data_IF_594395611806
#
_entry.id   IF_594395611806
#
_cell.length_a   1.000
_cell.length_b   1.000
_cell.length_c   1.000
_cell.angle_alpha   90.00
_cell.angle_beta   90.00
_cell.angle_gamma   90.00
#
_symmetry.space_group_name_H-M   'P 1'
#
loop_
_entity.id
_entity.type
_entity.pdbx_description
1 polymer ?
#
# COMPACT_ATOMS: atom_id res chain seq x y z
N UNK A 1 3.51 51.26 -74.78
CA UNK A 1 3.90 50.94 -73.67
C UNK A 1 3.20 51.13 -72.51
N UNK A 2 2.95 49.77 -72.43
CA UNK A 2 1.40 50.00 -70.98
C UNK A 2 2.34 49.07 -69.79
N UNK A 3 2.96 49.54 -68.81
CA UNK A 3 2.96 48.67 -67.48
C UNK A 3 1.91 47.94 -66.59
N UNK A 4 1.99 47.10 -66.51
CA UNK A 4 1.15 46.11 -65.89
C UNK A 4 1.63 46.20 -64.36
N UNK A 5 1.10 46.60 -63.23
CA UNK A 5 1.08 46.23 -61.78
C UNK A 5 0.77 45.27 -61.33
N UNK A 6 1.44 44.22 -60.76
CA UNK A 6 1.51 42.94 -60.17
C UNK A 6 1.66 43.02 -58.48
N UNK A 7 -0.16 43.62 -57.84
CA UNK A 7 -0.38 43.42 -56.85
C UNK A 7 -0.41 41.95 -55.98
N UNK A 8 1.23 41.68 -55.07
CA UNK A 8 0.83 40.40 -54.46
C UNK A 8 0.12 40.69 -52.92
N UNK A 9 -1.07 39.62 -53.46
CA UNK A 9 -1.53 39.52 -51.74
C UNK A 9 -0.92 38.40 -51.03
N UNK A 10 -0.51 38.49 -49.91
CA UNK A 10 0.10 37.96 -49.49
C UNK A 10 -1.17 37.37 -48.05
N UNK A 11 -1.39 36.28 -48.06
CA UNK A 11 -2.07 35.20 -46.87
C UNK A 11 -1.25 34.79 -45.96
N UNK A 12 -1.93 35.73 -44.52
CA UNK A 12 -1.04 35.56 -43.41
C UNK A 12 -1.78 34.29 -43.13
N UNK A 13 -0.67 33.13 -42.63
CA UNK A 13 -1.50 32.14 -41.67
C UNK A 13 -1.27 32.44 -40.61
N UNK A 14 -2.59 32.46 -39.94
CA UNK A 14 -2.46 32.84 -38.29
C UNK A 14 -2.13 31.43 -37.76
N UNK A 15 -0.83 30.43 -37.40
CA UNK A 15 -0.99 29.64 -36.21
C UNK A 15 -1.79 30.26 -35.08
N UNK A 16 -2.67 29.58 -34.52
CA UNK A 16 -3.28 29.83 -33.20
C UNK A 16 -2.49 28.55 -32.50
N UNK A 17 -1.44 28.38 -31.76
CA UNK A 17 -1.04 27.41 -30.59
C UNK A 17 -1.96 27.71 -29.83
N UNK A 18 -2.65 26.79 -29.46
CA UNK A 18 -3.55 25.94 -28.43
C UNK A 18 -2.26 25.19 -27.20
N UNK A 19 -2.32 25.97 -26.36
CA UNK A 19 -1.87 25.74 -25.25
C UNK A 19 -2.62 24.51 -24.54
N UNK A 20 -2.50 23.81 -24.50
CA UNK A 20 -2.69 22.59 -23.91
C UNK A 20 -2.49 22.88 -22.17
N UNK A 21 -3.58 23.51 -21.63
CA UNK A 21 -3.83 23.82 -19.96
C UNK A 21 -3.45 22.26 -19.59
N UNK A 22 -2.55 21.99 -18.97
CA UNK A 22 -1.89 21.01 -18.12
C UNK A 22 -3.03 20.35 -16.75
N UNK A 23 -4.30 19.82 -16.61
CA UNK A 23 -4.81 19.72 -15.70
C UNK A 23 -4.14 19.72 -14.84
N UNK A 24 -4.15 19.60 -13.21
CA UNK A 24 -3.11 19.43 -12.32
C UNK A 24 -3.67 17.95 -12.21
N UNK A 25 -3.03 16.81 -12.53
CA UNK A 25 -3.42 15.58 -12.01
C UNK A 25 -3.66 15.93 -10.27
N UNK A 26 -4.91 15.72 -9.78
CA UNK A 26 -5.01 14.91 -8.50
C UNK A 26 -4.56 13.83 -8.16
N UNK A 27 -3.12 13.97 -6.96
CA UNK A 27 -2.76 13.26 -6.54
C UNK A 27 -3.36 11.81 -6.85
N UNK A 28 -3.14 10.64 -7.17
CA UNK A 28 -3.57 9.55 -7.42
C UNK A 28 -3.89 9.45 -5.65
N UNK A 29 -4.91 9.28 -5.39
CA UNK A 29 -5.04 8.40 -3.92
C UNK A 29 -5.21 7.34 -3.73
N UNK A 30 -4.40 6.35 -2.88
CA UNK A 30 -4.98 4.92 -2.30
C UNK A 30 -5.89 4.62 -1.67
N UNK A 31 -6.93 4.23 -2.64
CA UNK A 31 -8.01 4.07 -2.12
C UNK A 31 -8.31 2.30 -1.63
N UNK A 32 -7.01 1.36 -1.82
CA UNK A 32 -7.20 -0.02 -1.06
C UNK A 32 -5.42 -0.45 -1.36
N UNK A 33 -5.33 -1.32 -0.09
CA UNK A 33 -4.08 -2.31 -0.08
C UNK A 33 -4.47 -3.89 -0.41
N UNK A 34 -3.79 -4.27 -1.46
CA UNK A 34 -3.75 -5.87 -1.49
C UNK A 34 -2.43 -6.25 -0.99
N UNK A 35 -2.24 -7.19 0.09
CA UNK A 35 -1.43 -8.30 0.41
C UNK A 35 -1.60 -9.66 -0.22
N UNK A 36 -0.35 -10.12 -1.23
CA UNK A 36 -0.13 -11.44 -1.77
C UNK A 36 0.95 -12.60 -0.67
N UNK A 37 0.45 -13.20 0.06
CA UNK A 37 0.75 -13.66 0.87
C UNK A 37 2.38 -14.47 0.11
N UNK A 38 1.06 -15.28 -1.19
CA UNK A 38 2.81 -16.35 -1.42
C UNK A 38 3.92 -15.46 -2.38
N UNK A 39 3.71 -14.00 -2.88
CA UNK A 39 4.50 -13.68 -3.49
C UNK A 39 5.07 -12.69 -2.51
N UNK A 40 4.64 -12.66 -1.35
CA UNK A 40 5.90 -11.25 -0.28
C UNK A 40 5.25 -10.11 -1.05
N UNK A 41 4.37 -10.02 -1.24
CA UNK A 41 4.33 -8.33 -2.24
C UNK A 41 2.92 -7.81 -1.13
N UNK A 42 3.41 -6.29 -0.55
CA UNK A 42 2.30 -5.61 -0.90
C UNK A 42 1.89 -4.71 -1.78
N UNK A 43 0.98 -4.54 -2.27
CA UNK A 43 0.67 -3.48 -3.50
C UNK A 43 -0.63 -2.15 -2.71
N UNK A 44 -0.21 -0.97 -3.28
CA UNK A 44 -0.99 0.16 -3.39
C UNK A 44 -1.76 0.19 -4.41
N UNK A 45 -3.16 0.29 -4.88
CA UNK A 45 -3.82 0.34 -5.66
C UNK A 45 -4.72 1.77 -5.58
N UNK A 46 -5.00 2.37 -6.53
CA UNK A 46 -5.69 3.65 -6.86
C UNK A 46 -7.37 3.28 -8.19
N UNK A 47 -8.17 2.98 -7.71
CA UNK A 47 -9.04 2.31 -8.68
C UNK A 47 -9.09 1.45 -9.65
N UNK A 48 -8.42 0.63 -8.69
CA UNK A 48 -8.04 -0.93 -9.09
C UNK A 48 -6.52 -1.20 -9.94
N UNK A 49 -6.06 -0.02 -9.83
CA UNK A 49 -4.76 0.21 -10.51
C UNK A 49 -3.63 -0.18 -10.02
N UNK A 50 -2.59 -0.83 -9.64
CA UNK A 50 -1.53 -1.00 -8.84
C UNK A 50 -0.77 0.27 -8.96
N UNK A 51 -0.46 1.26 -8.09
CA UNK A 51 0.09 2.31 -8.18
C UNK A 51 1.76 1.69 -7.67
N UNK A 52 1.95 1.18 -6.57
CA UNK A 52 2.95 0.86 -6.02
C UNK A 52 3.42 -0.58 -5.32
N UNK A 53 4.29 -1.58 -5.31
CA UNK A 53 4.65 -2.91 -4.98
C UNK A 53 5.76 -2.81 -4.14
N UNK A 54 5.80 -3.43 -2.86
CA UNK A 54 6.74 -3.32 -1.90
C UNK A 54 6.60 -4.89 -1.40
N UNK A 55 7.92 -5.18 -1.32
CA UNK A 55 8.32 -6.44 -0.62
C UNK A 55 8.03 -6.77 0.71
N UNK A 56 7.53 -7.96 1.55
CA UNK A 56 7.58 -8.20 2.62
C UNK A 56 7.61 -9.14 3.63
N UNK A 57 8.10 -8.80 4.44
CA UNK A 57 8.36 -10.06 4.89
C UNK A 57 6.47 -10.18 6.15
N UNK A 58 6.35 -11.45 6.25
CA UNK A 58 5.08 -11.75 7.17
C UNK A 58 5.32 -12.49 8.21
N UNK A 59 4.34 -13.29 9.16
CA UNK A 59 4.40 -14.15 10.02
C UNK A 59 5.35 -15.37 9.73
N UNK A 60 6.27 -16.08 10.91
CA UNK A 60 6.83 -17.04 11.06
C UNK A 60 6.70 -18.37 10.13
N UNK A 61 5.06 -18.90 10.26
CA UNK A 61 4.38 -19.78 9.69
C UNK A 61 3.22 -19.06 8.25
N UNK A 62 3.79 -17.98 7.32
CA UNK A 62 2.72 -17.66 6.52
C UNK A 62 1.52 -18.51 5.95
N UNK A 63 1.84 -19.31 6.11
CA UNK A 63 0.87 -20.79 4.86
C UNK A 63 -0.79 -20.56 6.22
N UNK A 64 -1.38 -20.23 4.87
CA UNK A 64 -3.27 -20.55 5.54
C UNK A 64 -2.80 -19.09 6.80
N UNK A 65 -4.53 -19.11 6.87
CA UNK A 65 -5.01 -17.82 7.89
C UNK A 65 -4.71 -17.86 8.94
N UNK A 66 -4.45 -16.47 9.57
CA UNK A 66 -4.41 -16.60 10.94
C UNK A 66 -5.46 -17.22 11.93
N UNK A 67 -5.48 -17.99 13.25
CA UNK A 67 -6.65 -18.58 13.52
C UNK A 67 -7.02 -18.40 15.02
N UNK A 68 -5.56 -18.19 15.51
CA UNK A 68 -5.28 -18.18 17.43
C UNK A 68 -4.13 -17.34 17.65
N UNK A 69 -4.74 -16.74 18.72
CA UNK A 69 -2.96 -16.29 18.91
C UNK A 69 -1.88 -16.84 18.74
N UNK A 70 -0.43 -16.54 19.09
CA UNK A 70 0.65 -17.54 18.83
C UNK A 70 0.85 -18.57 17.26
N UNK A 71 0.17 -18.27 16.45
CA UNK A 71 0.54 -19.47 15.70
C UNK A 71 1.77 -18.49 14.61
N UNK A 72 2.11 -17.54 14.80
CA UNK A 72 2.93 -16.54 14.09
C UNK A 72 2.38 -16.56 11.85
N UNK A 73 1.18 -16.41 11.96
CA UNK A 73 0.23 -16.57 10.87
C UNK A 73 0.15 -14.78 10.58
N UNK A 74 -0.26 -14.86 9.14
CA UNK A 74 -0.96 -13.40 8.83
C UNK A 74 -1.77 -13.99 8.56
N UNK A 75 -2.93 -12.68 8.69
CA UNK A 75 -4.33 -13.12 9.05
C UNK A 75 -4.52 -12.98 7.25
N UNK A 76 -5.73 -13.61 6.56
CA UNK A 76 -6.28 -13.41 5.01
C UNK A 76 -7.54 -13.16 5.59
N UNK A 77 -8.26 -12.31 4.55
CA UNK A 77 -9.55 -11.80 4.44
C UNK A 77 -9.50 -10.07 4.24
N UNK A 78 -10.64 -9.33 4.39
CA UNK A 78 -10.61 -7.47 3.95
C UNK A 78 -10.75 -7.51 5.67
N UNK A 79 -9.82 -6.43 5.77
CA UNK A 79 -9.78 -5.55 7.15
C UNK A 79 -9.58 -3.88 6.57
N UNK A 80 -9.16 -3.00 7.66
CA UNK A 80 -9.27 -1.91 7.82
C UNK A 80 -8.01 -1.39 8.25
N UNK A 81 -7.57 -0.75 7.45
CA UNK A 81 -6.41 0.06 8.54
C UNK A 81 -6.49 1.62 8.68
N UNK A 82 -7.03 1.02 10.30
CA UNK A 82 -8.00 2.09 10.86
C UNK A 82 -7.27 3.02 12.69
N UNK A 83 -6.02 2.94 12.37
CA UNK A 83 -5.23 3.68 13.15
C UNK A 83 -3.79 4.12 13.15
N UNK A 84 -2.65 4.52 13.38
CA UNK A 84 -1.46 5.08 13.34
C UNK A 84 -0.83 4.93 14.49
N UNK A 85 0.45 4.78 14.81
CA UNK A 85 1.30 4.57 16.31
C UNK A 85 2.57 5.24 15.27
N UNK A 86 3.39 6.45 15.62
CA UNK A 86 4.10 7.20 15.17
C UNK A 86 5.50 7.00 16.21
N UNK A 87 4.87 6.22 17.16
CA UNK A 87 5.76 6.28 18.21
C UNK A 87 5.94 4.31 18.76
N UNK A 88 5.50 3.45 17.30
CA UNK A 88 5.99 2.11 17.32
C UNK A 88 7.33 1.89 17.83
N UNK A 89 7.45 0.48 18.21
CA UNK A 89 8.60 -0.27 18.07
C UNK A 89 8.92 -0.64 17.29
N UNK A 90 8.51 -0.95 16.16
CA UNK A 90 8.92 -0.82 14.66
C UNK A 90 8.63 0.32 13.98
N UNK A 91 9.69 1.36 14.70
CA UNK A 91 9.63 2.63 13.59
C UNK A 91 8.01 3.47 13.51
N UNK A 92 7.43 3.05 12.76
CA UNK A 92 5.89 3.32 12.85
C UNK A 92 5.01 2.07 12.01
N UNK A 93 4.03 2.36 12.37
CA UNK A 93 2.87 1.22 12.40
C UNK A 93 1.66 1.66 12.20
N UNK A 94 0.81 0.98 11.00
CA UNK A 94 -0.56 1.08 10.99
C UNK A 94 -1.27 -0.23 11.11
N UNK A 95 -2.47 -0.07 12.30
CA UNK A 95 -3.13 -1.53 12.66
C UNK A 95 -3.87 -1.80 11.75
N UNK A 96 -4.00 -2.87 11.42
CA UNK A 96 -5.25 -3.82 10.88
C UNK A 96 -6.22 -4.33 11.71
N UNK A 97 -7.11 -4.11 11.30
CA UNK A 97 -8.61 -4.29 12.39
C UNK A 97 -8.85 -6.05 12.07
N UNK A 98 -8.11 -6.54 12.99
CA UNK A 98 -7.94 -7.88 12.98
C UNK A 98 -7.99 -7.86 14.48
N UNK A 99 -9.00 -8.96 14.81
CA UNK A 99 -9.60 -10.03 14.59
C UNK A 99 -11.22 -9.29 13.82
N UNK A 100 -11.62 -9.93 12.46
CA UNK A 100 -12.92 -9.35 12.16
C UNK A 100 -14.07 -9.82 13.27
N UNK A 101 -15.44 -9.27 12.70
CA UNK A 101 -16.01 -9.98 13.36
C UNK A 101 -16.78 -11.82 13.37
N UNK A 102 -15.96 -12.37 11.85
CA UNK A 102 -16.02 -13.64 11.72
C UNK A 102 -14.83 -14.43 12.01
N UNK A 103 -14.01 -13.50 12.43
CA UNK A 103 -12.75 -13.96 13.08
C UNK A 103 -12.76 -14.79 14.14
N UNK A 104 -13.39 -13.35 15.20
CA UNK A 104 -14.02 -13.85 16.75
C UNK A 104 -14.75 -14.57 16.71
N UNK A 105 -16.12 -15.08 15.81
CA UNK A 105 -17.03 -15.65 15.76
C UNK A 105 -16.39 -17.25 15.75
N UNK A 106 -15.15 -17.46 14.40
CA UNK A 106 -14.77 -18.52 14.59
C UNK A 106 -14.18 -18.98 15.90
N UNK A 107 -13.27 -18.26 16.33
CA UNK A 107 -12.15 -18.38 17.37
C UNK A 107 -13.53 -19.01 18.37
N UNK A 108 -14.23 -18.38 18.66
CA UNK A 108 -15.25 -18.51 19.89
C UNK A 108 -15.69 -19.95 19.78
N UNK A 109 -16.29 -20.33 18.62
CA UNK A 109 -16.34 -21.47 18.82
C UNK A 109 -15.36 -23.02 18.52
N UNK A 110 -14.18 -22.53 18.81
CA UNK A 110 -13.55 -23.28 18.95
C UNK A 110 -12.57 -23.05 20.24
N UNK A 111 -13.35 -22.32 21.07
CA UNK A 111 -12.75 -22.08 22.93
C UNK A 111 -11.33 -21.37 22.49
N UNK A 112 -11.03 -20.43 21.54
CA UNK A 112 -9.63 -20.08 21.60
C UNK A 112 -9.54 -18.92 20.98
N UNK A 113 -8.40 -18.05 21.84
CA UNK A 113 -8.28 -16.70 21.42
C UNK A 113 -7.56 -16.25 19.79
N UNK A 114 -7.91 -15.52 18.95
CA UNK A 114 -7.97 -15.18 17.53
C UNK A 114 -6.29 -14.45 18.00
N UNK A 115 -6.19 -13.98 19.09
CA UNK A 115 -4.99 -12.81 19.16
C UNK A 115 -5.66 -11.68 18.43
N UNK A 116 -4.77 -10.52 18.05
CA UNK A 116 -4.66 -9.38 17.57
C UNK A 116 -3.49 -8.88 17.56
N UNK A 117 -3.83 -7.29 17.27
CA UNK A 117 -2.02 -6.25 16.94
C UNK A 117 -1.35 -6.70 16.10
N UNK A 118 -2.34 -6.83 15.03
CA UNK A 118 -1.62 -7.17 13.71
C UNK A 118 -1.35 -5.98 12.99
N UNK A 119 -0.54 -5.37 12.15
CA UNK A 119 0.44 -4.19 11.88
C UNK A 119 0.79 -4.42 10.56
N UNK A 120 0.83 -3.09 9.61
CA UNK A 120 2.03 -3.04 8.47
C UNK A 120 2.75 -2.35 9.44
N UNK A 121 3.89 -2.53 9.58
CA UNK A 121 5.11 -1.58 10.11
C UNK A 121 6.74 -2.04 9.50
N UNK A 122 7.52 -1.00 9.79
CA UNK A 122 8.80 -0.85 9.95
C UNK A 122 9.63 -1.91 10.17
N UNK A 123 10.97 -1.65 10.48
CA UNK A 123 12.21 -2.61 10.96
C UNK A 123 11.91 -2.36 12.86
N UNK A 124 12.10 -3.05 13.59
CA UNK A 124 12.60 -2.74 14.91
C UNK A 124 13.58 -1.21 15.16
N UNK A 125 13.68 -0.46 16.35
CA UNK A 125 13.70 0.38 16.60
C UNK A 125 15.44 0.10 17.10
N UNK A 126 16.57 0.57 16.05
CA UNK A 126 17.97 0.17 15.81
C UNK A 126 18.37 -0.53 15.15
N UNK A 127 17.24 -1.21 14.33
CA UNK A 127 17.52 -2.16 13.01
C UNK A 127 17.27 -1.85 11.78
N UNK A 128 17.05 -0.43 11.89
CA UNK A 128 16.74 0.61 10.54
C UNK A 128 17.83 -0.22 9.34
N UNK A 129 18.97 -0.02 9.91
CA UNK A 129 20.36 -0.55 8.89
C UNK A 129 20.39 -1.69 8.05
N UNK A 130 19.39 -2.83 8.54
CA UNK A 130 19.48 -3.96 7.72
C UNK A 130 18.18 -3.98 6.63
N UNK A 131 17.67 -2.97 6.87
CA UNK A 131 16.98 -2.47 4.83
C UNK A 131 16.35 -3.72 4.48
N UNK A 132 16.68 -3.92 3.07
CA UNK A 132 15.88 -5.19 2.38
C UNK A 132 16.17 -6.26 2.80
N UNK A 133 17.14 -6.79 3.96
CA UNK A 133 17.47 -7.93 4.37
C UNK A 133 16.98 -8.93 4.94
N UNK A 134 16.05 -7.52 5.76
CA UNK A 134 14.85 -8.31 6.69
C UNK A 134 13.81 -9.36 6.28
N UNK A 135 13.92 -9.05 4.60
CA UNK A 135 13.14 -10.46 3.87
C UNK A 135 13.49 -11.84 3.80
N UNK A 136 14.76 -11.86 3.95
CA UNK A 136 15.71 -13.21 4.00
C UNK A 136 14.52 -14.28 4.30
N UNK A 137 14.03 -13.98 5.47
CA UNK A 137 13.21 -14.74 6.37
C UNK A 137 11.70 -14.29 6.78
N UNK A 138 10.60 -14.97 6.91
CA UNK A 138 9.38 -14.34 7.24
C UNK A 138 9.38 -14.43 9.19
N UNK A 139 9.63 -13.71 9.80
CA UNK A 139 10.28 -13.34 11.08
C UNK A 139 8.94 -12.80 12.40
N UNK A 140 7.80 -12.39 11.78
CA UNK A 140 6.43 -11.19 12.78
C UNK A 140 5.93 -12.66 13.22
N UNK A 141 5.44 -11.87 14.31
CA UNK A 141 4.25 -12.84 14.98
C UNK A 141 3.19 -12.90 14.13
N UNK A 142 2.75 -12.36 12.77
CA UNK A 142 1.55 -12.23 12.28
C UNK A 142 1.55 -10.93 11.48
N UNK A 143 2.58 -9.86 11.71
CA UNK A 143 2.79 -8.65 11.12
C UNK A 143 3.21 -8.43 9.75
N UNK A 144 2.57 -7.57 9.17
CA UNK A 144 3.91 -7.48 7.91
C UNK A 144 4.74 -6.12 8.17
N UNK A 145 5.89 -6.68 7.63
CA UNK A 145 6.95 -5.53 8.02
C UNK A 145 7.59 -5.21 6.51
N UNK A 146 7.97 -4.00 6.21
CA UNK A 146 8.94 -3.66 5.32
C UNK A 146 9.91 -2.49 6.06
N UNK A 147 10.88 -2.24 4.52
CA UNK A 147 11.75 -1.30 5.37
C UNK A 147 11.07 0.19 5.99
N UNK A 148 12.40 0.98 6.82
CA UNK A 148 11.46 1.74 7.30
C UNK A 148 11.29 2.92 6.51
N UNK A 149 12.09 3.15 4.94
CA UNK A 149 11.89 3.70 3.84
C UNK A 149 10.40 3.77 2.88
N UNK A 150 10.13 2.40 3.19
CA UNK A 150 8.94 1.96 2.86
C UNK A 150 7.78 2.21 3.45
N UNK A 151 7.95 1.85 4.75
CA UNK A 151 6.68 2.31 5.66
C UNK A 151 7.05 4.21 5.62
N UNK A 152 7.48 5.05 5.58
CA UNK A 152 7.33 6.27 5.16
C UNK A 152 6.51 6.41 4.21
N UNK A 153 6.43 6.13 2.73
CA UNK A 153 5.77 5.93 1.50
C UNK A 153 4.57 5.73 2.22
N UNK A 154 4.32 4.60 2.49
CA UNK A 154 2.92 3.92 2.71
C UNK A 154 2.41 4.80 3.55
N UNK A 155 3.13 4.96 4.67
CA UNK A 155 2.64 6.12 5.67
C UNK A 155 1.90 7.53 5.09
N UNK A 156 2.61 7.76 3.79
CA UNK A 156 2.29 9.30 3.41
C UNK A 156 0.59 9.09 2.42
N UNK A 157 1.07 7.57 1.53
CA UNK A 157 0.11 7.61 0.89
C UNK A 157 -1.34 7.04 1.22
N UNK A 158 -1.62 6.33 1.95
CA UNK A 158 -2.26 5.47 2.57
C UNK A 158 -2.84 5.91 3.62
N UNK A 159 -4.04 6.64 3.79
CA UNK A 159 -5.53 7.16 4.30
C UNK A 159 -5.75 6.43 5.48
N UNK A 160 -6.21 6.63 6.51
CA UNK A 160 -6.67 5.86 7.62
C UNK A 160 -8.45 5.70 6.98
N UNK A 161 -9.00 4.14 7.60
CA UNK A 161 -9.87 3.99 6.80
C UNK A 161 -9.63 3.10 5.44
N UNK A 162 -8.35 2.92 5.10
CA UNK A 162 -8.30 2.08 3.73
C UNK A 162 -8.18 0.93 3.97
N UNK A 163 -9.39 0.44 3.22
CA UNK A 163 -9.12 -1.27 2.94
C UNK A 163 -8.08 -1.87 2.50
N UNK A 164 -8.04 -2.95 3.34
CA UNK A 164 -6.69 -3.87 2.91
C UNK A 164 -7.27 -5.23 2.99
N UNK A 165 -7.22 -6.29 1.86
CA UNK A 165 -7.24 -7.08 1.44
C UNK A 165 -5.99 -8.40 1.35
N UNK A 166 -5.84 -9.30 2.56
CA UNK A 166 -4.89 -10.02 2.76
C UNK A 166 -5.66 -12.09 1.86
N UNK A 167 -4.37 -12.10 0.84
CA UNK A 167 -5.09 -13.06 -0.06
C UNK A 167 -3.76 -14.19 0.11
N UNK A 168 -4.05 -15.87 -0.01
CA UNK A 168 -3.16 -16.78 0.21
C UNK A 168 -1.83 -16.39 -0.42
#
# INVERSE_FOLDING_TARGET
>A
MRAGVFTALAVGLLCVSTTAESVPQRGSHVDRVLVLKKERTLELLSRGKVMKVYKVALGGDPVGPKTKQGDHKTPEGVYVLDFRNAHSQFYKSIHISYPSQRDRAVARRKGISPGGDVFVHGLPNGFGAVGAAHRLKDWTDGCIAVTNQEMDEIWQAVPDGTEIEIRP
#
